data_IF_043167262719
#
_entry.id   IF_043167262719
#
_cell.length_a   1.000
_cell.length_b   1.000
_cell.length_c   1.000
_cell.angle_alpha   90.00
_cell.angle_beta   90.00
_cell.angle_gamma   90.00
#
_symmetry.space_group_name_H-M   'P 1'
#
loop_
_entity.id
_entity.type
_entity.pdbx_description
1 polymer ?
#
# COMPACT_ATOMS: atom_id res chain seq x y z
N UNK A 1 42.01 -16.25 -6.35
CA UNK A 1 42.23 -15.06 -5.76
C UNK A 1 41.41 -13.79 -6.58
N UNK A 2 40.12 -12.97 -6.65
CA UNK A 2 40.48 -11.73 -7.16
C UNK A 2 40.41 -10.55 -6.94
N UNK A 3 41.67 -9.65 -7.07
CA UNK A 3 41.83 -8.64 -6.32
C UNK A 3 40.60 -7.67 -6.22
N UNK A 4 40.39 -6.90 -5.33
CA UNK A 4 39.39 -6.17 -5.30
C UNK A 4 40.32 -4.56 -5.58
N UNK A 5 39.84 -3.42 -6.50
CA UNK A 5 40.94 -2.10 -6.79
C UNK A 5 40.48 -1.46 -5.73
N UNK A 6 41.40 -0.48 -5.02
CA UNK A 6 41.08 0.59 -4.36
C UNK A 6 40.97 1.97 -4.33
N UNK A 7 39.83 2.34 -4.44
CA UNK A 7 39.47 3.88 -4.75
C UNK A 7 39.91 4.98 -5.46
N UNK A 8 41.59 4.78 -5.14
CA UNK A 8 42.80 6.18 -5.56
C UNK A 8 43.06 6.30 -7.25
N UNK A 9 42.13 4.67 -7.86
CA UNK A 9 42.51 4.94 -9.03
C UNK A 9 41.46 5.13 -10.00
N UNK A 10 40.68 5.92 -9.72
CA UNK A 10 39.44 6.46 -10.58
C UNK A 10 39.50 8.18 -10.83
N UNK A 11 39.59 8.03 -12.46
CA UNK A 11 39.87 9.62 -12.63
C UNK A 11 39.21 10.40 -12.67
N UNK A 12 38.97 11.73 -11.92
CA UNK A 12 38.17 12.52 -11.42
C UNK A 12 37.66 13.28 -12.73
N UNK A 13 36.32 13.04 -12.91
CA UNK A 13 35.63 13.78 -14.04
C UNK A 13 35.71 15.35 -13.50
N UNK A 14 36.22 15.89 -15.17
CA UNK A 14 36.24 17.06 -15.33
C UNK A 14 34.83 17.67 -14.78
N UNK A 15 35.06 19.51 -14.38
CA UNK A 15 34.13 20.13 -13.64
C UNK A 15 33.34 20.77 -14.48
N UNK A 16 32.98 20.54 -16.00
CA UNK A 16 32.43 21.23 -17.00
C UNK A 16 30.68 20.95 -17.48
N UNK A 17 30.33 20.93 -16.49
CA UNK A 17 28.85 20.56 -17.05
C UNK A 17 27.87 21.00 -15.80
N UNK A 18 28.33 21.90 -14.97
CA UNK A 18 27.27 23.06 -14.11
C UNK A 18 27.12 23.83 -15.41
N UNK A 19 26.08 23.45 -15.98
CA UNK A 19 25.10 25.10 -16.39
C UNK A 19 23.85 24.83 -16.24
N UNK A 20 23.07 24.89 -15.48
CA UNK A 20 21.25 25.36 -15.18
C UNK A 20 21.18 26.27 -16.21
N UNK A 21 19.83 26.18 -17.00
CA UNK A 21 19.81 26.90 -17.75
C UNK A 21 19.07 28.11 -16.83
N UNK A 22 18.98 29.46 -17.02
CA UNK A 22 18.20 30.49 -16.26
C UNK A 22 17.09 30.28 -16.48
N UNK A 23 16.04 30.73 -15.33
CA UNK A 23 14.85 30.75 -15.71
C UNK A 23 14.65 32.44 -16.51
N UNK A 24 13.24 32.63 -16.78
CA UNK A 24 13.18 33.70 -17.51
C UNK A 24 12.13 34.88 -16.36
N UNK A 25 13.06 36.14 -16.40
CA UNK A 25 12.71 37.04 -15.92
C UNK A 25 10.72 37.50 -16.57
N UNK A 26 10.14 37.74 -15.35
CA UNK A 26 8.56 37.86 -15.43
C UNK A 26 8.29 39.37 -15.39
N UNK A 27 8.19 40.11 -16.42
CA UNK A 27 8.29 41.55 -16.02
C UNK A 27 6.62 42.18 -15.30
N UNK A 28 6.70 42.41 -14.37
CA UNK A 28 5.53 43.44 -13.52
C UNK A 28 4.70 44.08 -14.02
N UNK A 29 3.37 43.56 -14.99
CA UNK A 29 2.58 44.38 -15.62
C UNK A 29 1.16 44.42 -14.53
N UNK A 30 0.69 45.45 -14.11
CA UNK A 30 -0.41 45.34 -13.22
C UNK A 30 -1.20 45.37 -14.07
N UNK A 31 -2.55 45.00 -14.21
CA UNK A 31 -3.35 44.75 -14.32
C UNK A 31 -4.42 44.02 -13.87
N UNK A 32 -5.56 44.90 -12.99
CA UNK A 32 -6.80 44.22 -11.53
C UNK A 32 -7.58 43.24 -13.06
N UNK A 33 -7.83 42.22 -12.78
CA UNK A 33 -8.83 41.12 -13.33
C UNK A 33 -8.91 40.05 -13.05
N UNK A 34 -10.37 39.79 -11.91
CA UNK A 34 -10.98 38.61 -11.05
C UNK A 34 -10.87 37.69 -12.33
N UNK A 35 -11.01 36.51 -11.20
CA UNK A 35 -11.59 34.96 -11.33
C UNK A 35 -10.60 34.02 -11.37
N UNK A 36 -10.86 33.48 -10.66
CA UNK A 36 -11.27 31.49 -10.51
C UNK A 36 -10.17 30.60 -10.90
N UNK A 37 -9.82 29.82 -10.32
CA UNK A 37 -8.71 28.60 -10.25
C UNK A 37 -7.57 28.31 -9.55
N UNK A 38 -7.43 28.28 -8.19
CA UNK A 38 -6.00 27.83 -7.50
C UNK A 38 -6.79 27.14 -6.32
N UNK A 39 -7.70 26.23 -6.46
CA UNK A 39 -8.09 25.14 -5.12
C UNK A 39 -8.13 23.63 -5.67
N UNK A 40 -7.77 22.85 -6.28
CA UNK A 40 -8.57 21.49 -7.13
C UNK A 40 -7.22 21.02 -6.40
N UNK A 41 -6.10 21.04 -6.21
CA UNK A 41 -5.18 20.00 -5.69
C UNK A 41 -4.92 19.96 -3.85
N UNK A 42 -5.37 20.91 -3.69
CA UNK A 42 -5.15 20.41 -1.53
C UNK A 42 -6.31 19.82 -1.36
N UNK A 43 -7.31 20.01 -1.81
CA UNK A 43 -9.00 19.48 -1.51
C UNK A 43 -8.85 18.27 -1.76
N UNK A 44 -7.78 17.55 -2.66
CA UNK A 44 -8.69 15.69 -3.43
C UNK A 44 -8.00 14.87 -2.15
N UNK A 45 -7.21 15.29 -1.41
CA UNK A 45 -6.66 13.97 -0.47
C UNK A 45 -7.50 13.99 0.96
N UNK A 46 -8.64 15.40 1.08
CA UNK A 46 -9.60 15.12 1.92
C UNK A 46 -10.60 14.39 1.87
N UNK A 47 -10.62 13.42 0.65
CA UNK A 47 -11.88 12.30 0.40
C UNK A 47 -11.14 10.77 0.34
N UNK A 48 -9.79 11.14 0.10
CA UNK A 48 -9.16 9.68 -0.86
C UNK A 48 -9.65 8.56 0.69
N UNK A 49 -9.73 8.29 1.66
CA UNK A 49 -9.91 7.37 2.56
C UNK A 49 -11.27 6.88 2.66
N UNK A 50 -12.16 8.21 2.10
CA UNK A 50 -13.31 7.18 1.29
C UNK A 50 -13.31 6.31 -0.12
N UNK A 51 -12.37 6.66 -0.56
CA UNK A 51 -12.42 6.09 -2.11
C UNK A 51 -12.06 4.69 -1.79
N UNK A 52 -12.81 3.34 -1.99
CA UNK A 52 -12.51 2.78 -1.89
C UNK A 52 -11.99 1.67 -3.50
N UNK A 53 -10.94 0.96 -2.94
CA UNK A 53 -9.39 0.28 -3.49
C UNK A 53 -10.48 -0.55 -5.07
N UNK A 54 -10.46 -0.77 -6.57
CA UNK A 54 -10.92 -1.20 -7.45
C UNK A 54 -10.70 -2.35 -7.52
N UNK A 55 -10.50 -3.16 -6.35
CA UNK A 55 -10.04 -4.80 -7.08
C UNK A 55 -11.16 -5.80 -7.60
N UNK A 56 -10.34 -6.44 -8.97
CA UNK A 56 -11.24 -7.34 -9.84
C UNK A 56 -11.62 -8.48 -9.28
N UNK A 57 -12.25 -9.54 -9.30
CA UNK A 57 -12.58 -10.79 -9.24
C UNK A 57 -11.17 -11.66 -8.67
N UNK A 58 -10.93 -12.35 -7.92
CA UNK A 58 -10.00 -12.79 -7.16
C UNK A 58 -9.35 -13.58 -8.60
N UNK A 59 -8.03 -13.38 -9.06
CA UNK A 59 -6.96 -13.65 -10.19
C UNK A 59 -6.41 -14.92 -9.66
N UNK A 60 -5.67 -15.16 -8.26
CA UNK A 60 -5.18 -15.87 -7.45
C UNK A 60 -5.68 -16.55 -6.49
N UNK A 61 -4.90 -17.72 -5.49
CA UNK A 61 -5.49 -18.52 -4.46
C UNK A 61 -5.58 -17.18 -2.82
N UNK A 62 -4.34 -15.86 -3.07
CA UNK A 62 -4.28 -14.90 -2.30
C UNK A 62 -5.16 -13.96 -1.85
N UNK A 63 -5.67 -13.69 -3.30
CA UNK A 63 -6.92 -12.35 -3.93
C UNK A 63 -8.20 -13.21 -2.83
N UNK A 64 -8.39 -14.67 -3.36
CA UNK A 64 -10.01 -15.41 -2.97
C UNK A 64 -9.69 -15.21 -0.95
N UNK A 65 -8.52 -15.05 -0.23
CA UNK A 65 -8.54 -15.40 0.57
C UNK A 65 -8.83 -13.23 1.07
N UNK A 66 -7.87 -12.94 0.30
CA UNK A 66 -8.14 -11.53 0.60
C UNK A 66 -9.45 -10.92 0.97
N UNK A 67 -9.79 -11.30 -0.32
CA UNK A 67 -11.60 -10.81 -1.06
C UNK A 67 -12.43 -11.64 -0.10
N UNK A 68 -12.61 -12.66 0.58
CA UNK A 68 -13.48 -13.31 1.21
C UNK A 68 -13.40 -12.72 2.58
N UNK A 69 -12.05 -12.34 3.00
CA UNK A 69 -12.46 -11.96 4.08
C UNK A 69 -12.36 -10.51 4.63
N UNK A 70 -12.36 -9.46 3.91
CA UNK A 70 -12.93 -8.20 3.73
C UNK A 70 -14.48 -7.83 3.41
N UNK A 71 -15.12 -9.09 2.56
CA UNK A 71 -16.28 -8.93 2.67
C UNK A 71 -16.92 -9.91 3.96
N UNK A 72 -16.65 -10.42 4.02
CA UNK A 72 -17.33 -11.52 5.51
C UNK A 72 -17.03 -10.04 6.59
N UNK A 73 -16.17 -9.58 6.61
CA UNK A 73 -15.91 -8.35 7.50
C UNK A 73 -16.63 -7.39 7.30
N UNK A 74 -16.92 -6.73 6.08
CA UNK A 74 -18.01 -5.76 5.89
C UNK A 74 -19.62 -6.41 5.90
N UNK A 75 -19.63 -7.77 5.95
CA UNK A 75 -20.98 -8.13 6.17
C UNK A 75 -21.54 -8.17 7.46
N UNK A 76 -20.61 -8.92 8.57
CA UNK A 76 -20.42 -8.48 9.90
C UNK A 76 -21.31 -6.82 10.33
N UNK A 77 -20.19 -5.59 9.32
CA UNK A 77 -20.61 -4.74 9.97
C UNK A 77 -21.99 -4.40 9.76
N UNK A 78 -22.28 -4.92 8.45
CA UNK A 78 -24.11 -4.17 7.81
C UNK A 78 -24.62 -4.64 8.79
N UNK A 79 -24.61 -6.13 9.45
CA UNK A 79 -25.34 -6.57 10.55
C UNK A 79 -25.63 -6.18 12.17
N UNK A 80 -24.80 -4.71 11.96
CA UNK A 80 -24.90 -3.72 13.32
C UNK A 80 -23.80 -4.57 14.23
N UNK A 81 -23.04 -5.89 13.64
CA UNK A 81 -21.95 -6.08 15.03
C UNK A 81 -20.15 -4.86 14.79
N UNK A 82 -20.35 -3.53 15.40
CA UNK A 82 -19.40 -3.03 15.09
C UNK A 82 -18.01 -3.34 15.76
N UNK A 83 -17.33 -4.52 15.50
CA UNK A 83 -16.31 -5.74 15.93
C UNK A 83 -14.71 -4.58 15.07
N UNK A 84 -14.29 -3.72 16.33
CA UNK A 84 -13.68 -2.57 16.16
C UNK A 84 -12.41 -3.38 15.94
N UNK A 85 -11.18 -3.54 14.69
CA UNK A 85 -10.51 -4.39 14.30
C UNK A 85 -9.58 -4.22 16.01
N UNK A 86 -9.40 -5.15 16.48
CA UNK A 86 -7.91 -5.04 17.48
C UNK A 86 -6.90 -4.55 16.47
N UNK A 87 -5.43 -4.69 16.96
CA UNK A 87 -4.11 -4.56 16.38
C UNK A 87 -3.75 -5.98 16.71
N UNK A 88 -3.14 -7.04 15.29
CA UNK A 88 -2.84 -8.32 15.05
C UNK A 88 -2.04 -8.52 16.39
N UNK A 89 -2.37 -9.23 17.59
CA UNK A 89 -1.53 -9.49 18.65
C UNK A 89 0.19 -10.64 18.04
N UNK A 90 1.34 -10.08 18.43
CA UNK A 90 2.72 -10.71 18.38
C UNK A 90 2.19 -12.31 18.52
N UNK A 91 1.67 -12.68 19.89
CA UNK A 91 1.60 -13.51 20.73
C UNK A 91 0.38 -14.46 19.98
N UNK A 92 -0.38 -14.19 19.41
CA UNK A 92 -1.39 -15.05 18.52
C UNK A 92 -0.15 -15.60 16.93
N UNK A 93 0.87 -14.72 16.43
CA UNK A 93 2.01 -15.25 15.80
C UNK A 93 2.82 -16.08 16.40
N UNK A 94 3.02 -16.29 17.61
CA UNK A 94 4.22 -16.95 18.05
C UNK A 94 3.34 -18.19 19.05
N UNK A 95 2.12 -17.72 19.26
CA UNK A 95 1.44 -19.11 19.92
C UNK A 95 -0.26 -19.30 19.42
N UNK A 96 0.23 -19.76 17.93
CA UNK A 96 -1.24 -20.31 17.80
C UNK A 96 -2.55 -20.67 17.96
N UNK A 97 -2.26 -21.11 19.49
CA UNK A 97 -3.19 -22.38 20.54
C UNK A 97 -3.90 -21.13 21.10
N UNK A 98 -4.08 -19.32 21.39
CA UNK A 98 -4.37 -18.46 22.47
C UNK A 98 -5.47 -17.93 21.59
N UNK A 99 -6.23 -18.57 21.98
CA UNK A 99 -7.52 -18.50 21.12
C UNK A 99 -8.54 -16.86 21.44
N UNK A 100 -8.32 -15.63 21.46
CA UNK A 100 -9.36 -14.63 21.68
C UNK A 100 -9.87 -14.43 20.61
N UNK A 101 -11.45 -14.05 20.35
CA UNK A 101 -12.26 -14.30 19.40
C UNK A 101 -12.18 -13.09 18.64
N UNK A 102 -11.24 -11.96 18.61
CA UNK A 102 -10.74 -11.00 17.60
C UNK A 102 -9.57 -11.48 16.87
N UNK A 103 -8.72 -11.94 17.53
CA UNK A 103 -7.58 -12.47 17.36
C UNK A 103 -7.93 -13.62 16.04
N UNK A 104 -9.28 -14.92 16.25
CA UNK A 104 -9.42 -15.73 15.23
C UNK A 104 -9.57 -15.22 13.79
N UNK A 105 -9.80 -14.06 13.34
CA UNK A 105 -10.21 -14.00 12.07
C UNK A 105 -8.82 -13.13 11.17
N UNK A 106 -7.92 -12.49 11.50
CA UNK A 106 -6.82 -11.96 11.33
C UNK A 106 -5.60 -13.04 11.48
N UNK A 107 -5.74 -13.69 12.61
CA UNK A 107 -4.48 -15.05 12.51
C UNK A 107 -5.52 -15.95 11.46
N UNK A 108 -6.51 -16.40 11.16
CA UNK A 108 -7.57 -17.35 10.13
C UNK A 108 -6.76 -16.43 9.05
N UNK A 109 -6.56 -15.46 8.84
CA UNK A 109 -6.21 -15.70 7.32
C UNK A 109 -4.70 -15.21 6.95
N UNK A 110 -4.14 -14.57 8.23
CA UNK A 110 -2.73 -14.97 8.02
C UNK A 110 -2.19 -16.58 8.07
N UNK A 111 -2.91 -17.27 9.13
CA UNK A 111 -2.41 -18.50 8.62
C UNK A 111 -2.66 -19.06 7.28
N UNK A 112 -3.77 -18.77 6.39
CA UNK A 112 -3.75 -19.17 5.16
C UNK A 112 -3.14 -18.76 4.61
N UNK A 113 -2.37 -17.74 4.51
CA UNK A 113 -1.00 -16.86 3.67
C UNK A 113 -0.16 -17.61 4.09
N UNK A 114 -0.04 -17.77 4.87
CA UNK A 114 1.29 -18.44 5.67
C UNK A 114 1.33 -20.18 4.91
N UNK A 115 0.40 -20.74 4.48
CA UNK A 115 0.10 -21.70 4.33
C UNK A 115 0.39 -21.86 2.26
N UNK A 116 -0.10 -20.92 1.71
CA UNK A 116 0.14 -20.22 0.30
C UNK A 116 1.55 -20.07 0.18
N UNK A 117 2.24 -19.28 0.69
CA UNK A 117 3.78 -19.16 0.69
C UNK A 117 4.76 -19.55 1.96
N UNK A 118 5.02 -20.95 1.81
CA UNK A 118 6.15 -21.12 3.04
C UNK A 118 7.16 -20.63 3.12
N UNK A 119 7.74 -19.92 2.29
CA UNK A 119 8.90 -19.69 1.84
C UNK A 119 8.73 -18.39 2.69
N UNK A 120 8.42 -17.52 3.49
CA UNK A 120 7.89 -16.79 4.48
C UNK A 120 7.72 -17.59 6.11
N UNK A 121 9.19 -17.65 6.31
CA UNK A 121 9.70 -18.75 7.46
C UNK A 121 9.83 -17.86 8.62
N UNK A 122 10.31 -16.68 8.08
CA UNK A 122 11.32 -16.20 9.34
C UNK A 122 10.33 -15.40 10.18
N UNK A 123 10.37 -15.02 11.67
CA UNK A 123 9.51 -14.32 12.37
C UNK A 123 9.33 -12.66 11.96
N UNK A 124 10.34 -12.40 11.89
CA UNK A 124 10.52 -10.57 10.86
C UNK A 124 9.66 -10.62 9.51
N UNK A 125 9.99 -11.73 8.88
CA UNK A 125 9.27 -11.47 7.69
C UNK A 125 7.42 -12.05 7.82
N UNK A 126 7.38 -12.60 8.81
CA UNK A 126 5.79 -12.86 9.14
C UNK A 126 5.09 -12.02 9.94
N UNK A 127 5.63 -11.07 11.01
CA UNK A 127 5.88 -9.89 11.40
C UNK A 127 5.33 -8.93 10.71
N UNK A 128 6.45 -8.13 9.75
CA UNK A 128 5.75 -7.50 8.89
C UNK A 128 5.29 -7.99 7.36
N UNK A 129 4.86 -8.83 7.29
CA UNK A 129 3.61 -9.15 6.48
C UNK A 129 2.27 -8.93 7.23
N UNK A 130 2.45 -9.37 8.53
CA UNK A 130 0.70 -9.15 9.18
C UNK A 130 0.72 -7.74 9.47
N UNK A 131 1.43 -7.19 9.94
CA UNK A 131 1.47 -5.65 9.95
C UNK A 131 0.82 -5.17 8.65
N UNK A 132 1.79 -4.99 7.68
CA UNK A 132 1.59 -4.59 6.00
C UNK A 132 -0.45 -4.75 6.03
N UNK A 133 -0.58 -6.16 6.13
CA UNK A 133 -1.76 -6.47 6.03
C UNK A 133 -2.90 -5.92 6.76
N UNK A 134 -2.84 -5.98 7.73
CA UNK A 134 -3.59 -5.20 9.01
C UNK A 134 -4.15 -3.67 8.74
N UNK A 135 -2.63 -3.25 8.48
CA UNK A 135 -3.29 -1.88 8.54
C UNK A 135 -4.18 -1.48 6.97
N UNK A 136 -3.94 -2.07 5.79
CA UNK A 136 -4.67 -1.92 4.61
C UNK A 136 -6.15 -2.63 5.05
N UNK A 137 -5.92 -3.97 5.06
CA UNK A 137 -7.51 -4.12 5.76
C UNK A 137 -8.27 -3.79 6.74
N UNK A 138 -7.68 -3.18 7.54
CA UNK A 138 -8.62 -2.45 8.64
C UNK A 138 -8.75 -0.97 7.69
N UNK A 139 -8.58 -0.17 6.84
CA UNK A 139 -9.01 1.33 6.31
C UNK A 139 -10.00 0.44 5.02
N UNK A 140 -9.66 -0.60 4.80
CA UNK A 140 -10.57 -1.12 3.57
C UNK A 140 -11.90 -1.90 3.88
N UNK A 141 -12.07 -2.45 5.46
CA UNK A 141 -13.16 -2.59 5.83
C UNK A 141 -13.78 -1.42 6.91
N UNK A 142 -12.95 -0.57 7.21
CA UNK A 142 -13.17 0.23 7.74
C UNK A 142 -13.49 1.86 7.68
N UNK A 143 -13.55 2.61 6.46
CA UNK A 143 -12.74 3.09 5.83
C UNK A 143 -12.65 4.98 6.59
N UNK A 144 -12.16 5.15 7.43
CA UNK A 144 -12.75 6.97 8.49
C UNK A 144 -10.97 7.50 8.27
N UNK A 145 -10.68 8.18 7.99
CA UNK A 145 -9.70 9.49 8.51
C UNK A 145 -8.65 8.86 9.55
N UNK A 146 -9.07 8.26 10.41
CA UNK A 146 -8.26 7.87 11.69
C UNK A 146 -7.66 6.42 10.88
N UNK A 147 -8.33 5.78 10.17
CA UNK A 147 -7.81 4.45 10.06
C UNK A 147 -6.32 4.68 8.89
N UNK A 148 -7.13 5.66 8.04
CA UNK A 148 -6.32 6.05 6.69
C UNK A 148 -4.68 6.29 7.96
N UNK A 149 -4.92 7.34 8.02
CA UNK A 149 -3.69 8.41 8.65
C UNK A 149 -2.95 7.58 9.31
N UNK A 150 -2.85 6.20 9.97
CA UNK A 150 -2.39 5.45 10.47
C UNK A 150 -1.87 4.10 9.18
N UNK A 151 -2.05 4.56 7.85
CA UNK A 151 -1.38 3.79 7.03
C UNK A 151 0.10 4.13 6.96
N UNK A 152 1.32 3.30 7.17
CA UNK A 152 2.50 3.96 6.36
C UNK A 152 2.26 5.12 5.15
N UNK A 153 3.09 6.02 5.25
CA UNK A 153 3.35 6.45 4.17
C UNK A 153 3.15 6.10 2.01
N UNK A 154 3.94 4.72 2.34
CA UNK A 154 4.74 3.89 1.77
C UNK A 154 3.65 2.99 1.43
N UNK A 155 2.34 2.78 2.24
CA UNK A 155 1.81 1.39 2.41
C UNK A 155 0.01 2.92 1.65
N UNK A 156 0.11 3.51 1.90
CA UNK A 156 -1.03 4.23 1.41
C UNK A 156 -1.42 4.04 0.06
N UNK A 157 -2.82 4.01 -0.38
CA UNK A 157 -3.54 3.84 -1.67
C UNK A 157 -2.79 4.38 -2.62
N UNK A 158 -2.86 4.57 -3.56
CA UNK A 158 -2.08 5.28 -4.89
C UNK A 158 -3.65 5.95 -5.55
N UNK A 159 -3.65 7.01 -6.31
CA UNK A 159 -4.53 7.05 -7.34
C UNK A 159 -4.73 6.18 -8.46
N UNK A 160 -3.89 4.97 -8.65
CA UNK A 160 -3.51 4.68 -9.87
C UNK A 160 -4.56 3.32 -9.01
N UNK A 161 -4.52 3.16 -7.68
CA UNK A 161 -5.23 1.53 -7.12
C UNK A 161 -6.68 2.14 -7.15
N UNK A 162 -6.81 3.24 -6.58
CA UNK A 162 -8.24 4.42 -6.78
C UNK A 162 -8.62 4.33 -7.92
N UNK A 163 -8.64 4.52 -9.00
CA UNK A 163 -9.04 4.64 -9.83
C UNK A 163 -9.13 3.75 -11.52
N UNK A 164 -8.10 2.62 -11.13
CA UNK A 164 -7.96 1.48 -12.00
C UNK A 164 -8.09 0.04 -11.96
N UNK A 165 -9.28 -0.58 -12.19
CA UNK A 165 -9.28 -2.27 -11.49
C UNK A 165 -7.95 -3.04 -11.59
N UNK A 166 -7.55 -3.83 -10.72
CA UNK A 166 -6.51 -4.64 -10.49
C UNK A 166 -6.85 -5.53 -9.45
N UNK A 167 -5.79 -6.39 -9.81
CA UNK A 167 -5.80 -7.93 -8.64
C UNK A 167 -5.41 -7.17 -6.75
N UNK A 168 -6.37 -7.99 -5.98
CA UNK A 168 -6.63 -7.48 -4.59
C UNK A 168 -5.02 -7.70 -3.85
N UNK A 169 -4.18 -8.33 -4.25
CA UNK A 169 -2.61 -8.94 -3.78
C UNK A 169 -2.02 -8.20 -3.93
N UNK A 170 -1.89 -7.30 -5.14
CA UNK A 170 -0.83 -6.05 -5.47
C UNK A 170 -1.13 -5.06 -5.01
N UNK A 171 -2.49 -4.97 -3.69
CA UNK A 171 -2.26 -3.32 -2.82
C UNK A 171 -1.34 -3.35 -1.72
N UNK A 172 -0.98 -5.00 -1.33
CA UNK A 172 -0.11 -4.91 -0.41
C UNK A 172 1.53 -4.87 -0.70
N UNK A 173 2.02 -4.79 -1.88
CA UNK A 173 3.37 -4.55 -2.22
C UNK A 173 4.26 -3.10 -1.45
N UNK A 174 4.83 -3.49 -0.78
CA UNK A 174 5.27 -2.37 0.03
C UNK A 174 5.82 -0.89 -0.57
N UNK A 175 6.34 -1.50 -2.47
CA UNK A 175 6.95 -0.22 -2.62
C UNK A 175 5.82 0.54 -3.60
N UNK A 176 5.72 2.04 -3.10
CA UNK A 176 4.40 2.53 -3.88
C UNK A 176 4.63 2.77 -5.31
N UNK A 177 5.85 2.77 -5.73
CA UNK A 177 6.39 3.30 -7.24
C UNK A 177 6.06 1.79 -8.10
N UNK A 178 6.24 0.10 -7.19
CA UNK A 178 5.77 -0.59 -7.80
C UNK A 178 4.28 -1.24 -8.26
N UNK A 179 3.53 -0.70 -7.09
CA UNK A 179 2.19 -0.32 -7.00
C UNK A 179 1.68 0.03 -8.36
N UNK A 180 2.22 1.60 -8.01
CA UNK A 180 1.46 2.23 -9.34
C UNK A 180 1.48 1.77 -10.65
N UNK A 181 2.91 0.91 -10.72
CA UNK A 181 2.94 0.55 -12.43
C UNK A 181 2.33 -0.80 -12.50
N UNK A 182 1.75 -1.50 -11.61
CA UNK A 182 1.43 -2.76 -11.65
C UNK A 182 -0.23 -2.31 -11.67
N UNK A 183 -1.22 -1.22 -11.03
CA UNK A 183 -2.04 -0.74 -11.36
C UNK A 183 -2.64 -0.88 -12.87
N UNK A 184 -1.42 -0.62 -13.50
CA UNK A 184 -1.94 -0.16 -14.85
C UNK A 184 -1.50 -1.38 -16.03
N UNK A 185 -0.29 -1.81 -15.50
CA UNK A 185 -0.11 -2.78 -16.39
C UNK A 185 -0.11 -4.59 -15.60
N UNK A 186 -0.79 -4.58 -14.75
CA UNK A 186 -1.34 -6.31 -14.12
C UNK A 186 -1.00 -7.26 -14.98
N UNK A 187 -2.16 -6.98 -16.49
CA UNK A 187 -2.10 -8.06 -17.63
C UNK A 187 -0.51 -8.83 -17.36
N UNK A 188 0.24 -8.00 -17.50
CA UNK A 188 1.78 -8.14 -18.23
C UNK A 188 2.64 -8.99 -16.79
N UNK A 189 1.80 -9.02 -15.45
CA UNK A 189 2.63 -9.66 -14.17
C UNK A 189 1.03 -10.45 -13.78
N UNK A 190 1.21 -11.89 -14.29
CA UNK A 190 0.23 -12.65 -13.52
C UNK A 190 0.75 -13.20 -12.11
N UNK A 191 0.13 -13.59 -11.36
CA UNK A 191 0.35 -14.12 -10.17
C UNK A 191 1.15 -15.49 -10.01
N UNK A 192 0.87 -16.55 -11.19
CA UNK A 192 1.33 -17.62 -11.31
C UNK A 192 2.55 -17.55 -12.51
N UNK A 193 3.79 -17.66 -11.88
CA UNK A 193 5.08 -17.96 -13.16
C UNK A 193 5.68 -19.61 -13.02
#
# INVERSE_FOLDING_TARGET
PRQIPKIRDIPKLSAEHNHSPEPPKLESSSATGAVAGSGAAANDHRQAHLIAVQNLKPTCPLDSIFLDFLKNRRGELSSGIQQRMAYPSVSSLLNPTDNSTYSYSISKVFSDILRTFPDISSLPEQVGTLYTMFQIMRWQIYPTQENYDRIPHWLTPRPAQLFNPHPAWMDYILWPKVRDRLSYSYRDYPFEN
#
